data_IF_764336875426
#
_entry.id   IF_764336875426
#
_cell.length_a   1.000
_cell.length_b   1.000
_cell.length_c   1.000
_cell.angle_alpha   90.00
_cell.angle_beta   90.00
_cell.angle_gamma   90.00
#
_symmetry.space_group_name_H-M   'P 1'
#
loop_
_entity.id
_entity.type
_entity.pdbx_description
1 polymer ?
#
# COMPACT_ATOMS: atom_id res chain seq x y z
N UNK A 1 -22.58 36.17 -3.78
CA UNK A 1 -22.13 34.90 -3.43
C UNK A 1 -21.25 34.73 -4.56
N UNK A 2 -19.68 34.70 -4.66
CA UNK A 2 -19.22 34.50 -6.05
C UNK A 2 -18.81 33.02 -6.38
N UNK A 3 -19.48 32.15 -6.59
CA UNK A 3 -19.18 30.71 -7.07
C UNK A 3 -18.54 30.81 -7.87
N UNK A 4 -16.78 30.63 -7.37
CA UNK A 4 -15.52 29.95 -8.25
C UNK A 4 -15.78 28.23 -8.50
N UNK A 5 -16.47 28.44 -9.94
CA UNK A 5 -16.38 27.17 -10.93
C UNK A 5 -14.52 26.62 -10.60
N UNK A 6 -14.49 25.67 -9.59
CA UNK A 6 -13.22 24.96 -9.66
C UNK A 6 -12.84 24.03 -11.42
N UNK A 7 -12.32 24.47 -12.18
CA UNK A 7 -12.01 24.09 -12.92
C UNK A 7 -10.85 23.04 -12.81
N UNK A 8 -11.24 22.34 -12.37
CA UNK A 8 -10.20 20.76 -12.33
C UNK A 8 -9.46 20.57 -13.07
N UNK A 9 -8.05 21.16 -13.78
CA UNK A 9 -7.56 20.66 -15.17
C UNK A 9 -7.29 19.30 -15.51
N UNK A 10 -7.98 18.72 -16.43
CA UNK A 10 -7.17 17.51 -16.75
C UNK A 10 -6.04 16.76 -16.56
N UNK A 11 -5.89 15.73 -15.57
CA UNK A 11 -4.65 15.53 -15.29
C UNK A 11 -3.57 15.04 -16.50
N UNK A 12 -2.45 14.94 -16.12
CA UNK A 12 -1.69 14.70 -16.97
C UNK A 12 -1.43 13.51 -16.99
N UNK A 13 -1.42 12.89 -18.22
CA UNK A 13 -1.74 11.42 -18.55
C UNK A 13 -0.53 10.25 -17.50
N UNK A 14 -0.40 9.71 -16.70
CA UNK A 14 -0.32 9.05 -15.66
C UNK A 14 1.10 8.17 -17.14
N UNK A 15 1.89 8.28 -16.82
CA UNK A 15 3.02 7.53 -17.19
C UNK A 15 3.86 6.67 -17.05
N UNK A 16 3.21 5.11 -16.18
CA UNK A 16 3.96 4.16 -15.89
C UNK A 16 5.30 3.67 -16.63
N UNK A 17 6.35 4.46 -16.41
CA UNK A 17 7.81 4.35 -16.63
C UNK A 17 8.80 3.80 -15.69
N UNK A 18 9.09 2.35 -15.72
CA UNK A 18 9.55 1.21 -14.57
C UNK A 18 11.29 2.13 -14.02
N UNK A 19 11.86 3.32 -15.58
CA UNK A 19 12.51 4.13 -14.63
C UNK A 19 12.43 5.06 -13.60
N UNK A 20 11.35 4.98 -13.05
CA UNK A 20 10.99 5.90 -11.94
C UNK A 20 11.13 5.27 -10.66
N UNK A 21 11.09 3.77 -11.03
CA UNK A 21 10.85 2.58 -9.97
C UNK A 21 12.32 2.76 -9.16
N UNK A 22 13.31 3.41 -9.73
CA UNK A 22 14.90 3.38 -9.13
C UNK A 22 14.88 3.60 -7.64
N UNK A 23 14.37 4.88 -7.59
CA UNK A 23 14.55 5.35 -5.93
C UNK A 23 13.49 4.63 -5.03
N UNK A 24 12.56 3.42 -5.75
CA UNK A 24 11.69 2.92 -4.98
C UNK A 24 12.85 1.12 -4.20
N UNK A 25 13.20 1.07 -5.29
CA UNK A 25 14.24 -0.11 -5.48
C UNK A 25 15.28 0.32 -3.89
N UNK A 26 15.76 1.04 -3.99
CA UNK A 26 16.66 1.04 -2.46
C UNK A 26 16.22 1.17 -1.66
N UNK A 27 15.21 2.16 -1.45
CA UNK A 27 14.09 2.27 -0.11
C UNK A 27 13.13 0.95 0.03
N UNK A 28 12.60 -0.14 -0.84
CA UNK A 28 12.86 -1.73 -0.94
C UNK A 28 13.93 -2.58 -0.50
N UNK A 29 15.06 -2.35 -0.98
CA UNK A 29 15.85 -3.24 -0.52
C UNK A 29 16.95 -2.70 1.38
N UNK A 30 16.13 -1.77 1.72
CA UNK A 30 16.21 -1.17 2.80
C UNK A 30 15.09 -1.33 3.92
N UNK A 31 13.93 -1.60 3.44
CA UNK A 31 12.79 -2.08 4.19
C UNK A 31 12.79 -3.52 4.48
N UNK A 32 13.05 -4.25 3.43
CA UNK A 32 13.27 -5.77 3.36
C UNK A 32 14.41 -6.38 4.88
N UNK A 33 15.61 -5.31 4.70
CA UNK A 33 16.88 -5.96 5.57
C UNK A 33 15.95 -5.43 6.98
N UNK A 34 15.36 -3.99 7.57
CA UNK A 34 15.09 -3.18 8.80
C UNK A 34 14.02 -4.14 8.94
N UNK A 35 12.73 -4.59 8.15
CA UNK A 35 11.24 -5.08 8.74
C UNK A 35 12.04 -6.45 8.96
N UNK A 36 13.18 -7.13 8.85
CA UNK A 36 13.55 -8.37 9.42
C UNK A 36 12.75 -9.66 9.05
N UNK A 37 11.94 -9.69 8.22
CA UNK A 37 11.02 -10.54 7.90
C UNK A 37 11.58 -12.26 7.45
N UNK A 38 12.36 -12.26 7.03
CA UNK A 38 13.59 -13.08 7.20
C UNK A 38 13.47 -13.82 8.19
N UNK A 39 14.14 -12.82 9.28
CA UNK A 39 14.29 -13.30 10.58
C UNK A 39 13.70 -13.23 11.72
N UNK A 40 12.26 -12.78 11.60
CA UNK A 40 11.34 -13.07 12.11
C UNK A 40 10.93 -13.96 13.40
N UNK A 41 10.72 -14.06 14.39
CA UNK A 41 10.15 -15.27 15.36
C UNK A 41 9.32 -16.20 14.34
N UNK A 42 9.88 -17.72 14.38
CA UNK A 42 8.60 -17.96 14.05
C UNK A 42 7.21 -17.97 14.27
N UNK A 43 6.65 -17.81 15.20
CA UNK A 43 5.78 -17.83 15.93
C UNK A 43 4.92 -16.75 14.86
N UNK A 44 5.72 -15.62 14.28
CA UNK A 44 5.12 -14.17 13.59
C UNK A 44 4.88 -14.84 12.09
N UNK A 45 5.99 -15.60 12.07
CA UNK A 45 6.31 -16.28 10.45
C UNK A 45 5.09 -17.15 10.51
N UNK A 46 4.54 -17.91 11.09
CA UNK A 46 3.18 -19.18 11.38
C UNK A 46 2.21 -18.35 10.83
N UNK A 47 2.06 -17.15 11.87
CA UNK A 47 0.85 -16.03 11.57
C UNK A 47 0.80 -15.53 10.43
N UNK A 48 1.44 -15.11 9.87
CA UNK A 48 2.19 -14.65 8.12
C UNK A 48 1.34 -15.58 7.18
N UNK A 49 1.86 -16.91 7.65
CA UNK A 49 1.57 -18.05 6.38
C UNK A 49 0.09 -17.96 6.60
N UNK A 50 -0.17 -18.41 8.07
CA UNK A 50 -2.13 -18.42 7.62
C UNK A 50 -2.54 -17.61 7.87
N UNK A 51 -2.18 -16.16 7.52
CA UNK A 51 -3.45 -14.89 7.20
C UNK A 51 -2.98 -15.12 5.32
N UNK A 52 -1.64 -15.08 4.90
CA UNK A 52 -1.74 -15.06 3.57
C UNK A 52 -2.68 -16.43 3.32
N UNK A 53 -2.63 -17.59 3.40
CA UNK A 53 -3.02 -18.89 3.10
C UNK A 53 -5.01 -17.94 3.07
N UNK A 54 -5.11 -17.54 4.14
CA UNK A 54 -6.69 -17.25 4.02
C UNK A 54 -6.95 -16.11 3.47
N UNK A 55 -6.54 -15.14 2.78
CA UNK A 55 -6.58 -14.44 1.89
C UNK A 55 -6.31 -14.61 0.64
N UNK A 56 -5.59 -15.62 0.16
CA UNK A 56 -5.64 -17.02 -1.27
C UNK A 56 -6.77 -17.42 -0.97
N UNK A 57 -7.70 -17.74 0.02
CA UNK A 57 -8.93 -18.84 -0.22
C UNK A 57 -9.99 -17.95 -0.04
N UNK A 58 -9.91 -16.51 0.20
CA UNK A 58 -10.98 -15.55 0.14
C UNK A 58 -10.79 -14.51 -1.69
N UNK A 59 -9.87 -15.42 -2.43
CA UNK A 59 -9.62 -14.39 -3.81
C UNK A 59 -8.88 -12.87 -3.86
N UNK A 60 -8.68 -12.76 -2.07
CA UNK A 60 -8.01 -11.02 -2.25
C UNK A 60 -6.51 -11.13 -3.04
N UNK A 61 -5.99 -12.25 -2.92
CA UNK A 61 -4.54 -12.17 -3.82
C UNK A 61 -4.31 -13.05 -4.16
N UNK A 62 -3.53 -13.57 -4.98
CA UNK A 62 -3.19 -14.24 -5.72
C UNK A 62 -1.65 -14.80 -5.94
N UNK A 63 -0.63 -16.30 -6.09
CA UNK A 63 0.58 -16.04 -5.82
C UNK A 63 0.97 -15.95 -7.28
N UNK A 64 2.10 -14.90 -7.37
CA UNK A 64 2.94 -15.32 -8.64
C UNK A 64 4.34 -16.05 -8.31
N UNK A 65 4.42 -16.01 -9.54
CA UNK A 65 5.86 -17.30 -10.25
C UNK A 65 7.02 -16.62 -10.24
N UNK A 66 7.21 -15.02 -10.93
CA UNK A 66 8.15 -14.04 -10.88
C UNK A 66 7.43 -12.72 -10.39
N UNK A 67 8.79 -12.36 -10.14
CA UNK A 67 8.54 -10.90 -9.08
C UNK A 67 8.43 -9.88 -10.62
N UNK A 68 6.64 -9.27 -10.46
CA UNK A 68 7.08 -8.32 -11.50
C UNK A 68 7.59 -6.96 -11.21
N UNK A 69 8.04 -6.37 -12.39
CA UNK A 69 8.33 -5.31 -11.79
C UNK A 69 7.69 -3.97 -11.29
N UNK A 70 6.54 -4.35 -10.59
CA UNK A 70 5.74 -3.32 -9.73
C UNK A 70 5.44 -4.40 -8.58
N UNK A 71 7.54 -4.02 -7.93
CA UNK A 71 6.97 -4.61 -6.58
C UNK A 71 6.85 -4.10 -5.23
N UNK A 72 5.96 -3.82 -4.36
CA UNK A 72 6.40 -3.17 -3.15
C UNK A 72 6.57 -4.01 -2.19
N UNK A 73 7.45 -3.15 -1.24
CA UNK A 73 7.77 -3.77 0.30
C UNK A 73 6.57 -4.41 1.06
N UNK A 74 6.48 -5.71 1.91
CA UNK A 74 5.49 -5.70 2.75
C UNK A 74 5.89 -5.76 4.37
N UNK A 75 5.41 -5.22 4.87
CA UNK A 75 5.31 -5.30 6.21
C UNK A 75 4.52 -6.13 7.27
N UNK A 76 4.85 -6.42 8.56
CA UNK A 76 4.00 -7.13 9.49
C UNK A 76 3.90 -6.11 10.77
N UNK A 77 2.84 -5.93 11.30
CA UNK A 77 2.72 -5.49 12.70
C UNK A 77 1.50 -6.56 13.60
N UNK A 78 2.17 -7.10 14.60
CA UNK A 78 1.66 -7.79 15.59
C UNK A 78 -0.09 -6.52 16.32
N UNK A 79 -0.80 -7.43 16.06
CA UNK A 79 -2.17 -6.67 17.29
C UNK A 79 -1.99 -6.57 18.35
N UNK A 80 -2.84 -6.30 19.07
CA UNK A 80 -2.78 -6.68 21.16
C UNK A 80 -3.24 -7.66 21.21
N UNK A 81 -4.10 -8.15 20.07
CA UNK A 81 -4.69 -9.41 20.59
C UNK A 81 -4.08 -10.76 20.36
N UNK A 82 -2.87 -10.36 19.38
CA UNK A 82 -1.99 -11.55 18.89
C UNK A 82 -2.32 -11.88 17.53
N UNK A 83 -3.32 -11.17 16.61
CA UNK A 83 -3.33 -11.75 15.50
C UNK A 83 -2.25 -10.86 14.66
N UNK A 84 -2.18 -10.69 13.28
CA UNK A 84 -1.14 -9.74 12.78
C UNK A 84 -2.07 -8.60 11.93
N UNK A 85 -1.29 -7.83 11.27
CA UNK A 85 -1.79 -6.83 9.72
C UNK A 85 -0.41 -6.73 9.12
N UNK A 86 -1.28 -7.26 7.82
CA UNK A 86 -0.18 -7.24 6.55
C UNK A 86 -0.32 -5.71 6.23
N UNK A 87 0.89 -4.67 6.07
CA UNK A 87 0.56 -3.76 5.28
C UNK A 87 1.35 -3.69 4.04
N UNK A 88 1.18 -2.92 2.75
CA UNK A 88 1.97 -2.88 1.82
C UNK A 88 2.35 -1.38 1.85
N UNK A 89 4.07 -0.76 1.71
CA UNK A 89 4.58 0.36 1.40
C UNK A 89 4.08 0.63 0.67
N UNK A 90 3.49 1.51 -0.66
CA UNK A 90 2.74 2.31 -1.09
C UNK A 90 3.31 3.68 -1.68
N UNK A 91 3.89 4.36 -0.77
CA UNK A 91 4.03 6.02 -0.95
C UNK A 91 4.09 6.32 -2.19
N UNK A 92 5.30 5.49 -3.06
CA UNK A 92 5.44 6.32 -4.52
C UNK A 92 4.62 5.93 -5.62
N UNK A 93 3.73 4.98 -5.43
CA UNK A 93 2.41 4.90 -5.74
C UNK A 93 1.40 5.85 -5.55
N UNK A 94 1.64 5.68 -4.23
CA UNK A 94 0.30 7.50 -3.87
C UNK A 94 0.42 8.35 -4.49
N UNK A 95 1.85 8.96 -4.86
CA UNK A 95 2.14 10.27 -5.05
C UNK A 95 1.77 10.23 -6.48
N UNK A 96 2.23 8.94 -7.35
CA UNK A 96 1.78 8.86 -9.02
C UNK A 96 0.18 8.24 -8.89
N UNK A 97 -0.30 7.89 -8.41
CA UNK A 97 -2.08 7.78 -8.51
C UNK A 97 -3.00 9.59 -8.34
N UNK A 98 -3.52 9.70 -9.57
CA UNK A 98 -4.27 10.63 -10.05
C UNK A 98 -5.64 10.16 -9.14
N UNK A 99 -6.14 10.75 -8.20
CA UNK A 99 -7.42 10.53 -7.35
C UNK A 99 -8.22 11.32 -8.07
N UNK A 100 -9.22 10.63 -7.77
CA UNK A 100 -11.04 11.72 -7.82
C UNK A 100 -11.06 12.62 -6.51
N UNK A 101 -11.12 13.51 -5.90
CA UNK A 101 -11.40 14.31 -4.69
C UNK A 101 -13.43 13.72 -4.60
N UNK A 102 -12.63 12.64 -3.50
CA UNK A 102 -15.08 12.89 -3.23
C UNK A 102 -14.97 13.81 -2.24
N UNK A 103 -15.81 14.56 -1.34
CA UNK A 103 -15.99 15.50 -0.99
C UNK A 103 -16.65 14.39 0.50
N UNK A 104 -15.81 14.54 1.05
CA UNK A 104 -16.41 13.77 2.96
C UNK A 104 -16.45 14.89 3.75
N UNK A 105 -17.69 15.31 4.11
CA UNK A 105 -18.01 16.34 5.35
C UNK A 105 -17.56 16.32 6.74
N UNK A 106 -16.67 17.39 6.59
CA UNK A 106 -16.09 17.55 7.64
C UNK A 106 -16.21 17.54 8.46
N UNK A 107 -15.96 16.91 10.13
CA UNK A 107 -16.10 16.09 11.17
C UNK A 107 -17.15 17.31 11.88
N UNK A 108 -16.73 18.85 11.44
CA UNK A 108 -17.72 20.15 12.34
C UNK A 108 -19.07 20.25 11.66
N UNK A 109 -19.40 19.17 10.20
CA UNK A 109 -20.60 19.40 9.68
C UNK A 109 -21.46 18.27 9.38
N UNK A 110 -20.87 17.18 10.53
CA UNK A 110 -21.31 15.83 10.96
C UNK A 110 -21.89 15.66 11.92
N UNK A 111 -21.33 16.34 12.85
CA UNK A 111 -21.69 16.92 14.44
C UNK A 111 -22.09 17.96 14.42
N UNK A 112 -22.86 18.72 13.62
CA UNK A 112 -23.69 19.92 13.64
C UNK A 112 -25.40 19.67 13.38
#
# INVERSE_FOLDING_TARGET
MVTHAYEIPAPEVFSLQSEDWSKGIARFKRLRTASGLINKPEAEQDALRKKLDEMIKQEIIEPVDEASEWCAPMVIVSKKQGDIRICVDLPELNKKLQRETYPIASENYILA
#
